data_IF_571291770304
#
_entry.id   IF_571291770304
#
_cell.length_a   1.000
_cell.length_b   1.000
_cell.length_c   1.000
_cell.angle_alpha   90.00
_cell.angle_beta   90.00
_cell.angle_gamma   90.00
#
_symmetry.space_group_name_H-M   'P 1'
#
loop_
_entity.id
_entity.type
_entity.pdbx_description
1 polymer ?
#
# COMPACT_ATOMS: atom_id res chain seq x y z
N UNK A 1 -67.04 -56.39 13.37
CA UNK A 1 -66.18 -57.20 13.87
C UNK A 1 -65.02 -57.46 12.56
N UNK A 2 -63.77 -56.37 12.30
CA UNK A 2 -62.76 -56.68 11.52
C UNK A 2 -61.80 -56.63 12.77
N UNK A 3 -60.97 -58.20 12.40
CA UNK A 3 -59.80 -58.44 13.29
C UNK A 3 -58.73 -58.28 12.14
N UNK A 4 -57.79 -57.63 12.09
CA UNK A 4 -56.58 -57.68 11.07
C UNK A 4 -55.76 -57.89 12.10
N UNK A 5 -55.14 -59.30 11.90
CA UNK A 5 -54.86 -60.35 12.93
C UNK A 5 -52.70 -60.06 12.55
N UNK A 6 -51.80 -58.63 12.93
CA UNK A 6 -50.52 -58.40 12.51
C UNK A 6 -50.07 -59.01 13.59
N UNK A 7 -49.29 -60.66 13.51
CA UNK A 7 -48.45 -61.11 14.45
C UNK A 7 -47.14 -59.70 14.15
N UNK A 8 -46.91 -59.27 15.65
CA UNK A 8 -45.71 -58.77 16.29
C UNK A 8 -45.49 -59.24 17.27
N UNK A 9 -43.96 -58.74 18.05
CA UNK A 9 -43.50 -59.31 19.08
C UNK A 9 -44.40 -59.15 20.46
N UNK A 10 -45.08 -58.02 20.28
CA UNK A 10 -46.56 -57.49 21.26
C UNK A 10 -47.94 -58.19 20.74
N UNK A 11 -48.10 -58.71 20.98
CA UNK A 11 -49.69 -59.55 20.99
C UNK A 11 -50.79 -58.49 21.21
N UNK A 12 -50.96 -57.16 20.58
CA UNK A 12 -51.96 -55.78 20.29
C UNK A 12 -52.33 -56.23 19.20
N UNK A 13 -54.24 -57.18 19.75
CA UNK A 13 -54.89 -56.83 18.70
C UNK A 13 -55.65 -55.36 18.44
N UNK A 14 -54.83 -55.38 17.35
CA UNK A 14 -55.45 -53.71 16.38
C UNK A 14 -56.89 -53.74 16.72
N UNK A 15 -57.88 -52.97 17.63
CA UNK A 15 -59.19 -52.60 17.60
C UNK A 15 -59.06 -51.09 17.43
N UNK A 16 -60.02 -50.69 16.89
CA UNK A 16 -60.15 -49.38 16.43
C UNK A 16 -60.81 -48.43 18.16
N UNK A 17 -60.82 -49.32 18.94
CA UNK A 17 -61.17 -48.71 20.73
C UNK A 17 -60.45 -49.79 21.27
N UNK A 18 -60.09 -49.23 22.02
CA UNK A 18 -58.54 -49.88 22.85
C UNK A 18 -59.38 -49.68 24.33
N UNK A 19 -60.43 -49.67 24.63
CA UNK A 19 -61.46 -49.46 26.09
C UNK A 19 -59.60 -48.55 26.31
N UNK A 20 -60.49 -47.46 28.11
CA UNK A 20 -59.44 -46.76 28.67
C UNK A 20 -58.57 -47.40 29.21
N UNK A 21 -57.67 -46.58 28.73
CA UNK A 21 -56.17 -47.13 29.04
C UNK A 21 -55.46 -46.03 29.39
N UNK A 22 -54.48 -46.32 30.42
CA UNK A 22 -53.35 -44.71 30.79
C UNK A 22 -52.88 -44.20 29.83
N UNK A 23 -52.64 -44.90 28.79
CA UNK A 23 -52.01 -43.69 27.54
C UNK A 23 -53.03 -42.86 26.94
N UNK A 24 -54.74 -43.36 26.94
CA UNK A 24 -55.62 -42.83 26.66
C UNK A 24 -55.64 -41.40 27.62
N UNK A 25 -55.46 -41.81 29.26
CA UNK A 25 -55.83 -40.60 29.79
C UNK A 25 -55.08 -39.76 29.89
N UNK A 26 -53.45 -40.13 29.71
CA UNK A 26 -52.87 -39.12 29.63
C UNK A 26 -52.84 -38.19 28.56
N UNK A 27 -52.93 -39.10 27.27
CA UNK A 27 -53.88 -37.92 26.08
C UNK A 27 -54.79 -37.25 26.52
N UNK A 28 -55.79 -37.56 27.06
CA UNK A 28 -57.03 -36.84 27.04
C UNK A 28 -56.37 -35.86 28.46
N UNK A 29 -55.46 -36.29 29.16
CA UNK A 29 -54.92 -35.22 30.28
C UNK A 29 -54.28 -33.59 29.22
N UNK A 30 -53.47 -34.11 28.66
CA UNK A 30 -52.33 -33.53 27.84
C UNK A 30 -53.16 -32.67 26.88
N UNK A 31 -54.25 -32.96 26.13
CA UNK A 31 -55.35 -32.05 25.72
C UNK A 31 -55.78 -31.05 26.65
N UNK A 32 -56.35 -31.29 27.60
CA UNK A 32 -56.78 -30.51 28.42
C UNK A 32 -56.52 -29.60 29.04
N UNK A 33 -54.89 -30.24 29.46
CA UNK A 33 -53.79 -29.20 29.52
C UNK A 33 -53.36 -28.28 29.06
N UNK A 34 -53.28 -28.64 27.85
CA UNK A 34 -53.10 -27.69 26.34
C UNK A 34 -54.05 -26.67 26.31
N UNK A 35 -55.29 -26.89 26.50
CA UNK A 35 -56.91 -26.33 26.36
C UNK A 35 -56.50 -25.01 27.78
N UNK A 36 -56.16 -26.02 28.57
CA UNK A 36 -56.07 -24.94 29.99
C UNK A 36 -55.15 -23.80 30.18
N UNK A 37 -53.95 -24.05 29.21
CA UNK A 37 -52.49 -22.97 29.02
C UNK A 37 -52.99 -22.30 27.95
N UNK A 38 -53.71 -22.49 27.19
CA UNK A 38 -54.34 -21.86 25.85
C UNK A 38 -55.13 -21.18 26.80
N UNK A 39 -56.37 -21.34 27.38
CA UNK A 39 -57.53 -20.10 27.89
C UNK A 39 -56.54 -19.72 28.68
N UNK A 40 -55.27 -19.40 29.42
CA UNK A 40 -55.00 -19.30 30.74
C UNK A 40 -53.73 -18.16 30.22
N UNK A 41 -53.33 -18.63 28.80
CA UNK A 41 -52.16 -17.89 27.80
C UNK A 41 -51.86 -16.81 28.44
N UNK A 42 -52.33 -16.22 28.43
CA UNK A 42 -52.37 -14.29 28.54
C UNK A 42 -51.96 -13.53 29.92
N UNK A 43 -52.45 -15.02 31.15
CA UNK A 43 -52.10 -15.27 32.31
C UNK A 43 -50.81 -15.41 32.67
N UNK A 44 -50.49 -16.78 31.87
CA UNK A 44 -48.94 -17.07 32.12
C UNK A 44 -47.84 -16.32 31.40
N UNK A 45 -48.14 -15.96 30.39
CA UNK A 45 -47.23 -15.13 29.45
C UNK A 45 -46.94 -13.91 30.63
N UNK A 46 -48.09 -13.59 31.25
CA UNK A 46 -47.60 -12.33 31.94
C UNK A 46 -46.06 -12.50 33.02
N UNK A 47 -47.26 -13.79 33.70
CA UNK A 47 -46.08 -14.29 34.75
C UNK A 47 -45.14 -14.91 34.60
N UNK A 48 -44.49 -15.39 33.51
CA UNK A 48 -43.41 -15.83 33.12
C UNK A 48 -42.82 -14.74 32.24
N UNK A 49 -43.36 -13.58 31.94
CA UNK A 49 -42.18 -12.99 31.37
C UNK A 49 -41.34 -12.22 31.46
N UNK A 50 -40.53 -12.43 33.12
CA UNK A 50 -39.04 -12.60 33.50
C UNK A 50 -38.80 -13.32 32.68
N UNK A 51 -39.25 -14.67 32.79
CA UNK A 51 -38.17 -15.76 31.69
C UNK A 51 -37.65 -15.24 30.28
N UNK A 52 -38.04 -14.52 29.92
CA UNK A 52 -37.75 -13.77 28.83
C UNK A 52 -36.82 -12.76 29.19
N UNK A 53 -36.89 -12.17 29.81
CA UNK A 53 -35.94 -11.22 30.21
C UNK A 53 -34.43 -11.56 31.03
N UNK A 54 -34.90 -12.76 31.81
CA UNK A 54 -33.63 -13.97 32.35
C UNK A 54 -33.06 -14.59 31.41
N UNK A 55 -33.23 -15.04 30.63
CA UNK A 55 -32.85 -16.10 29.24
C UNK A 55 -32.48 -15.18 27.87
N UNK A 56 -32.92 -13.54 28.37
CA UNK A 56 -33.29 -13.06 26.78
C UNK A 56 -31.16 -12.56 26.19
N UNK A 57 -30.79 -13.65 26.58
CA UNK A 57 -29.24 -13.81 25.69
C UNK A 57 -30.19 -15.09 24.32
N UNK A 58 -30.24 -14.67 23.39
CA UNK A 58 -30.51 -15.55 22.45
C UNK A 58 -29.63 -16.00 21.82
N UNK A 59 -29.44 -17.04 21.11
CA UNK A 59 -27.90 -17.52 20.13
C UNK A 59 -27.95 -16.75 18.80
N UNK A 60 -28.85 -15.58 18.43
CA UNK A 60 -28.95 -15.55 17.73
C UNK A 60 -28.83 -13.72 17.67
N UNK A 61 -27.93 -13.52 19.03
CA UNK A 61 -27.44 -12.24 19.57
C UNK A 61 -26.33 -12.07 19.73
N UNK A 62 -26.04 -13.57 20.58
CA UNK A 62 -24.58 -13.98 19.89
C UNK A 62 -24.15 -13.60 19.02
N UNK A 63 -24.13 -14.64 18.13
CA UNK A 63 -24.44 -14.15 16.31
C UNK A 63 -24.54 -12.39 15.73
N UNK A 64 -25.11 -11.90 16.49
CA UNK A 64 -25.15 -10.75 15.88
C UNK A 64 -24.04 -9.45 16.69
N UNK A 65 -23.53 -9.76 17.76
CA UNK A 65 -22.92 -9.82 18.66
C UNK A 65 -21.42 -9.91 17.42
N UNK A 66 -21.28 -10.89 17.68
CA UNK A 66 -19.76 -11.35 16.79
C UNK A 66 -20.00 -11.02 15.40
N UNK A 67 -20.93 -10.77 14.46
CA UNK A 67 -20.68 -10.02 13.39
C UNK A 67 -20.56 -8.30 13.25
N UNK A 68 -21.14 -7.72 14.27
CA UNK A 68 -21.10 -6.45 15.01
C UNK A 68 -19.25 -6.25 15.83
N UNK A 69 -18.88 -7.22 15.99
CA UNK A 69 -17.52 -7.11 16.87
C UNK A 69 -16.45 -7.84 15.43
N UNK A 70 -16.52 -7.96 14.70
CA UNK A 70 -15.98 -8.36 13.11
C UNK A 70 -15.67 -6.99 12.27
N UNK A 71 -17.39 -6.32 12.19
CA UNK A 71 -17.34 -4.77 11.36
C UNK A 71 -16.53 -3.73 12.48
N UNK A 72 -16.50 -3.93 13.33
CA UNK A 72 -15.68 -3.04 14.75
C UNK A 72 -14.43 -3.22 14.24
N UNK A 73 -13.95 -4.67 14.44
CA UNK A 73 -12.45 -4.69 14.45
C UNK A 73 -11.75 -4.43 12.70
N UNK A 74 -12.83 -4.90 11.65
CA UNK A 74 -12.42 -4.42 10.32
C UNK A 74 -12.23 -3.33 10.04
N UNK A 75 -13.00 -1.94 10.61
CA UNK A 75 -13.12 -0.94 10.75
C UNK A 75 -11.63 -0.29 11.53
N UNK A 76 -11.70 -0.49 12.30
CA UNK A 76 -10.44 -0.10 13.53
C UNK A 76 -9.38 -0.47 12.43
N UNK A 77 -8.88 -1.71 11.98
CA UNK A 77 -7.86 -2.08 11.17
C UNK A 77 -7.65 -1.35 10.09
N UNK A 78 -8.52 -1.05 9.43
CA UNK A 78 -8.78 -0.63 7.81
C UNK A 78 -8.76 1.17 7.88
N UNK A 79 -8.79 1.56 9.63
CA UNK A 79 -8.63 2.66 9.89
C UNK A 79 -7.24 3.25 10.24
N UNK A 80 -6.26 2.04 10.88
CA UNK A 80 -5.08 1.99 11.28
C UNK A 80 -4.06 2.13 10.13
N UNK A 81 -4.48 0.90 9.24
CA UNK A 81 -3.84 1.07 7.68
C UNK A 81 -4.06 2.06 7.07
N UNK A 82 -5.44 2.79 6.70
CA UNK A 82 -5.46 3.56 5.55
C UNK A 82 -5.94 4.38 5.91
N UNK A 83 -4.90 5.26 6.86
CA UNK A 83 -4.67 6.61 7.34
C UNK A 83 -4.90 7.56 6.37
N UNK A 84 -4.79 7.51 5.13
CA UNK A 84 -4.92 8.52 4.06
C UNK A 84 -3.52 9.62 4.21
N UNK A 85 -2.84 9.52 4.89
CA UNK A 85 -1.77 10.35 4.83
C UNK A 85 -0.11 9.56 4.52
N UNK A 86 0.23 10.21 3.50
CA UNK A 86 1.34 8.90 2.95
C UNK A 86 2.76 9.05 4.02
N UNK A 87 2.87 10.26 4.48
CA UNK A 87 3.94 10.38 5.85
C UNK A 87 3.54 9.29 6.17
N UNK A 88 2.65 8.68 6.85
CA UNK A 88 2.25 7.70 7.58
C UNK A 88 2.97 6.44 7.11
N UNK A 89 2.46 5.91 6.08
CA UNK A 89 2.66 5.39 5.09
C UNK A 89 4.71 4.55 5.09
N UNK A 90 4.82 5.93 4.62
CA UNK A 90 6.70 5.75 4.66
C UNK A 90 6.84 5.91 5.62
N UNK A 91 6.70 6.15 6.87
CA UNK A 91 6.67 5.77 8.50
C UNK A 91 6.74 4.72 8.28
N UNK A 92 5.85 3.47 7.91
CA UNK A 92 5.42 2.27 8.62
C UNK A 92 6.59 1.54 7.10
N UNK A 93 6.95 2.03 5.80
CA UNK A 93 7.58 1.40 5.18
C UNK A 93 9.17 1.36 5.76
N UNK A 94 9.61 2.45 5.91
CA UNK A 94 10.66 2.71 6.48
C UNK A 94 11.22 2.29 7.59
N UNK A 95 9.78 2.32 9.10
CA UNK A 95 10.48 1.57 9.88
C UNK A 95 10.75 -0.35 10.41
N UNK A 96 9.36 -0.42 9.24
CA UNK A 96 9.62 -2.25 8.67
C UNK A 96 10.86 -2.76 8.25
N UNK A 97 10.89 -2.00 7.22
CA UNK A 97 12.77 -2.26 6.30
C UNK A 97 13.78 -1.94 8.03
N UNK A 98 13.91 -0.75 8.28
CA UNK A 98 14.74 -1.05 9.59
C UNK A 98 14.77 -2.09 10.54
N UNK A 99 13.53 -2.43 10.88
CA UNK A 99 13.46 -3.53 11.63
C UNK A 99 13.80 -4.99 11.61
N UNK A 100 13.03 -5.19 10.04
CA UNK A 100 13.74 -6.39 9.68
C UNK A 100 14.91 -6.54 9.15
N UNK A 101 15.42 -5.95 8.25
CA UNK A 101 16.60 -5.65 7.99
C UNK A 101 17.58 -5.83 8.79
N UNK A 102 17.29 -4.74 9.93
CA UNK A 102 18.66 -4.55 10.73
C UNK A 102 18.38 -5.95 12.08
N UNK A 103 16.99 -6.34 11.99
CA UNK A 103 17.41 -7.91 12.63
C UNK A 103 18.33 -8.84 12.12
N UNK A 104 17.27 -8.48 11.14
CA UNK A 104 18.31 -9.88 9.98
C UNK A 104 19.92 -9.66 10.15
N UNK A 105 20.43 -8.47 10.16
CA UNK A 105 21.87 -8.17 10.04
C UNK A 105 22.28 -8.33 11.80
N UNK A 106 21.96 -8.48 12.64
CA UNK A 106 21.76 -8.71 13.79
C UNK A 106 22.34 -10.28 14.08
N UNK A 107 21.05 -10.67 13.39
CA UNK A 107 21.24 -12.03 14.14
C UNK A 107 21.95 -13.32 12.63
N UNK A 108 22.34 -12.59 11.61
CA UNK A 108 23.25 -12.97 10.35
C UNK A 108 24.78 -12.87 10.79
N UNK A 109 24.82 -12.34 11.77
CA UNK A 109 26.36 -11.48 12.05
C UNK A 109 26.66 -10.62 11.17
N UNK A 110 26.02 -9.85 10.14
CA UNK A 110 26.14 -9.23 8.96
C UNK A 110 26.90 -8.06 9.23
N UNK A 111 27.48 -7.86 10.90
CA UNK A 111 27.73 -6.10 11.35
C UNK A 111 29.12 -6.25 11.16
N UNK A 112 29.52 -5.32 10.21
CA UNK A 112 30.97 -5.41 10.01
C UNK A 112 32.17 -5.09 11.38
N UNK A 113 33.37 -6.52 11.85
CA UNK A 113 33.69 -6.27 13.28
C UNK A 113 34.87 -5.33 12.83
N UNK A 114 35.66 -5.18 11.68
CA UNK A 114 36.90 -4.82 11.32
C UNK A 114 36.45 -3.63 10.44
N UNK A 115 36.79 -2.52 10.47
CA UNK A 115 36.68 -1.22 9.81
C UNK A 115 38.18 -1.20 8.79
N UNK A 116 38.64 -1.90 7.93
CA UNK A 116 39.92 -1.33 7.36
C UNK A 116 39.98 -0.10 6.62
N UNK A 117 40.85 0.95 7.02
CA UNK A 117 40.57 2.03 6.63
C UNK A 117 41.81 1.80 5.12
N UNK A 118 40.64 2.38 4.34
CA UNK A 118 40.93 2.53 2.45
C UNK A 118 42.38 3.47 2.83
N UNK A 119 43.27 3.59 1.66
CA UNK A 119 43.95 5.12 1.62
C UNK A 119 42.93 5.86 1.16
N UNK A 120 42.27 6.46 1.87
CA UNK A 120 41.44 8.07 1.56
C UNK A 120 42.61 9.11 1.36
N UNK A 121 42.53 9.39 -0.22
CA UNK A 121 42.97 10.77 -1.20
C UNK A 121 42.11 11.62 -0.49
N UNK A 122 43.10 12.82 -0.76
CA UNK A 122 42.64 14.06 -0.41
C UNK A 122 41.47 15.08 -0.94
N UNK A 123 41.43 14.67 -2.11
CA UNK A 123 40.36 14.54 -2.90
C UNK A 123 38.72 14.12 -2.95
N UNK A 124 39.06 12.69 -2.35
CA UNK A 124 37.99 11.86 -2.25
C UNK A 124 37.09 12.22 -0.92
N UNK A 125 38.14 12.79 0.33
CA UNK A 125 37.41 13.13 1.52
C UNK A 125 36.80 14.68 1.34
N UNK A 126 36.97 15.57 0.60
CA UNK A 126 37.46 16.91 0.53
C UNK A 126 35.67 16.75 -0.73
N UNK A 127 35.53 15.99 -1.63
CA UNK A 127 34.45 15.79 -2.23
C UNK A 127 33.51 15.25 -1.29
N UNK A 128 33.45 14.02 -0.66
CA UNK A 128 32.94 13.62 0.11
C UNK A 128 32.09 14.71 1.11
N UNK A 129 33.20 15.59 2.00
CA UNK A 129 32.83 16.34 2.79
C UNK A 129 31.79 17.87 2.29
N UNK A 130 32.13 18.04 1.20
CA UNK A 130 31.20 18.85 0.15
C UNK A 130 29.86 18.44 0.04
N UNK A 131 29.46 16.97 -0.27
CA UNK A 131 28.57 16.42 -0.33
C UNK A 131 27.39 16.52 0.96
N UNK A 132 28.48 15.71 1.76
CA UNK A 132 27.57 16.29 3.20
C UNK A 132 26.91 17.52 3.45
N UNK A 133 27.49 18.45 3.26
CA UNK A 133 27.81 19.79 4.09
C UNK A 133 26.21 20.55 3.02
N UNK A 134 26.36 20.26 1.52
CA UNK A 134 24.77 20.13 0.43
C UNK A 134 23.92 19.10 0.75
N UNK A 135 23.97 18.20 1.35
CA UNK A 135 22.60 17.40 1.83
C UNK A 135 22.35 17.77 2.67
N UNK A 136 23.54 18.00 3.89
CA UNK A 136 22.62 18.81 5.40
C UNK A 136 22.12 19.82 4.97
N UNK A 137 22.59 21.10 4.27
CA UNK A 137 22.45 22.41 4.21
C UNK A 137 20.76 22.24 3.20
N UNK A 138 20.71 21.51 2.36
CA UNK A 138 19.17 20.94 1.48
C UNK A 138 18.02 20.85 2.55
N UNK A 139 18.29 19.83 3.53
CA UNK A 139 17.51 19.55 4.65
C UNK A 139 16.78 21.07 5.42
N UNK A 140 17.82 21.82 5.45
CA UNK A 140 17.56 23.10 6.60
C UNK A 140 17.77 24.13 5.64
N UNK A 141 17.58 23.98 4.55
CA UNK A 141 17.28 25.25 3.43
C UNK A 141 15.94 25.91 3.47
N UNK A 142 16.37 27.48 3.50
CA UNK A 142 14.77 28.01 3.59
C UNK A 142 13.59 27.78 2.27
N UNK A 143 14.49 28.09 1.19
CA UNK A 143 13.77 27.83 -0.06
C UNK A 143 13.87 26.90 -0.61
N UNK A 144 13.04 26.48 -1.62
CA UNK A 144 12.69 25.54 -3.15
C UNK A 144 14.35 25.58 -3.61
N UNK A 145 14.92 26.78 -4.31
CA UNK A 145 15.24 26.77 -5.25
C UNK A 145 16.67 26.72 -4.53
N UNK A 146 16.96 27.06 -3.13
CA UNK A 146 18.02 26.91 -2.57
C UNK A 146 17.94 25.65 -2.09
N UNK A 147 17.33 24.41 -1.57
CA UNK A 147 16.99 22.95 -2.01
C UNK A 147 17.70 22.36 -3.07
N UNK A 148 16.66 23.04 -4.10
CA UNK A 148 17.16 22.27 -5.30
C UNK A 148 18.75 22.51 -5.73
N UNK A 149 19.56 23.37 -5.79
CA UNK A 149 20.30 23.63 -5.69
C UNK A 149 21.41 23.17 -5.21
N UNK A 150 21.40 22.92 -3.97
CA UNK A 150 22.19 22.04 -3.09
C UNK A 150 22.27 20.61 -3.25
N UNK A 151 20.83 19.71 -3.92
CA UNK A 151 20.70 18.50 -4.24
C UNK A 151 21.73 18.52 -5.34
N UNK A 152 21.21 19.69 -6.13
CA UNK A 152 22.70 19.49 -7.56
C UNK A 152 24.36 19.25 -6.99
N UNK A 153 24.39 20.00 -6.39
CA UNK A 153 25.98 20.07 -6.14
C UNK A 153 26.27 18.62 -5.32
N UNK A 154 24.92 18.13 -4.69
CA UNK A 154 25.38 16.32 -4.06
C UNK A 154 25.50 15.28 -5.48
N UNK A 155 24.50 15.85 -6.34
CA UNK A 155 24.42 14.98 -7.86
C UNK A 155 25.41 15.30 -9.01
N UNK A 156 25.78 16.61 -8.82
CA UNK A 156 27.07 17.02 -9.48
C UNK A 156 28.39 16.21 -8.67
N UNK A 157 28.37 16.08 -7.19
CA UNK A 157 29.29 15.46 -6.90
C UNK A 157 29.40 14.37 -7.14
N UNK A 158 28.43 13.33 -7.08
CA UNK A 158 28.28 11.80 -7.88
C UNK A 158 28.66 11.72 -8.99
N UNK A 159 28.94 12.65 -9.90
CA UNK A 159 29.10 12.57 -11.19
C UNK A 159 30.93 12.70 -11.43
N UNK A 160 31.22 13.53 -10.41
CA UNK A 160 32.53 13.19 -10.49
C UNK A 160 33.58 12.31 -9.52
N UNK A 161 32.84 11.54 -8.36
CA UNK A 161 32.82 10.56 -8.43
C UNK A 161 33.00 9.33 -9.49
N UNK A 162 32.00 9.18 -10.27
CA UNK A 162 32.23 8.55 -11.57
C UNK A 162 33.50 8.86 -12.41
N UNK A 163 33.79 10.01 -12.72
CA UNK A 163 34.97 10.53 -13.65
C UNK A 163 35.98 10.18 -12.87
N UNK A 164 36.63 10.16 -11.78
CA UNK A 164 37.57 9.59 -10.44
C UNK A 164 37.34 8.07 -10.44
N UNK A 165 36.68 7.47 -10.47
CA UNK A 165 36.63 6.01 -11.14
C UNK A 165 36.72 5.30 -12.30
N UNK A 166 36.29 6.25 -13.21
CA UNK A 166 36.60 5.53 -14.35
C UNK A 166 35.39 5.12 -15.53
N UNK A 167 34.27 5.84 -14.56
CA UNK A 167 33.16 5.48 -15.11
C UNK A 167 32.64 6.87 -16.03
N UNK A 168 33.34 7.35 -17.03
CA UNK A 168 32.83 8.64 -17.74
C UNK A 168 31.46 8.33 -18.68
N UNK A 169 31.43 7.19 -18.87
CA UNK A 169 29.22 7.54 -19.54
C UNK A 169 28.54 7.49 -18.47
N UNK A 170 28.80 6.86 -17.46
CA UNK A 170 28.15 7.18 -16.00
C UNK A 170 27.92 8.96 -15.50
N UNK A 171 29.13 9.18 -15.94
CA UNK A 171 28.77 10.99 -15.10
C UNK A 171 28.57 11.91 -16.39
N UNK A 172 28.71 11.18 -17.65
CA UNK A 172 27.64 12.38 -18.82
C UNK A 172 26.53 12.02 -18.57
N UNK A 173 25.87 10.99 -18.04
CA UNK A 173 24.60 10.64 -17.63
C UNK A 173 23.83 10.93 -17.00
N UNK A 174 24.83 11.39 -15.88
CA UNK A 174 24.37 11.54 -14.56
C UNK A 174 24.49 13.57 -14.10
N UNK A 175 25.43 13.85 -14.88
CA UNK A 175 25.47 15.35 -15.43
C UNK A 175 24.36 15.89 -16.44
N UNK A 176 23.88 14.91 -17.11
CA UNK A 176 22.64 15.39 -17.94
C UNK A 176 21.15 14.96 -17.04
N UNK A 177 20.87 13.68 -16.30
CA UNK A 177 19.80 14.22 -15.64
C UNK A 177 19.73 15.02 -14.46
N UNK A 178 20.85 15.09 -13.27
CA UNK A 178 20.86 16.46 -12.53
C UNK A 178 20.45 17.56 -13.20
N UNK A 179 21.02 18.06 -14.54
CA UNK A 179 20.58 19.28 -14.69
C UNK A 179 19.36 19.14 -15.53
N UNK A 180 18.41 18.36 -16.01
CA UNK A 180 17.26 18.09 -16.33
C UNK A 180 16.31 17.98 -15.36
N UNK A 181 16.87 17.35 -13.90
CA UNK A 181 16.14 16.76 -12.40
C UNK A 181 16.06 18.62 -11.82
N UNK A 182 17.22 19.41 -11.99
CA UNK A 182 17.23 20.58 -11.79
C UNK A 182 16.03 21.54 -12.18
N UNK A 183 16.21 21.78 -13.93
CA UNK A 183 14.92 22.64 -14.48
C UNK A 183 13.82 21.92 -14.39
N UNK A 184 13.07 20.78 -14.16
CA UNK A 184 12.37 20.39 -14.33
C UNK A 184 11.61 20.65 -12.63
N UNK A 185 12.37 20.44 -11.62
CA UNK A 185 11.97 20.95 -10.33
C UNK A 185 11.77 22.25 -9.91
N UNK A 186 12.81 23.41 -11.16
CA UNK A 186 12.54 24.88 -10.48
C UNK A 186 11.38 25.08 -11.51
N UNK A 187 11.10 24.61 -12.38
CA UNK A 187 9.20 24.65 -13.29
C UNK A 187 8.71 24.19 -12.49
N UNK A 188 8.60 23.49 -11.91
CA UNK A 188 7.42 22.88 -10.87
C UNK A 188 7.40 23.97 -10.11
N UNK A 189 8.39 24.33 -9.38
CA UNK A 189 7.77 25.25 -7.83
C UNK A 189 7.61 26.49 -7.96
N UNK A 190 8.36 26.81 -9.18
CA UNK A 190 7.51 28.31 -10.15
C UNK A 190 6.06 28.48 -9.66
N UNK A 191 5.36 27.34 -10.16
CA UNK A 191 3.79 27.27 -10.45
C UNK A 191 2.84 26.90 -8.79
N UNK A 192 3.81 26.33 -7.77
CA UNK A 192 3.44 26.20 -6.09
C UNK A 192 3.30 27.30 -5.27
N UNK A 193 2.72 27.77 -4.61
CA UNK A 193 2.22 28.80 -3.28
C UNK A 193 3.50 28.46 -2.17
N UNK A 194 3.91 29.62 -1.49
CA UNK A 194 4.83 29.62 -0.71
C UNK A 194 4.48 28.57 1.06
N UNK A 195 5.39 27.69 1.31
CA UNK A 195 5.52 26.74 2.09
C UNK A 195 4.97 27.32 3.59
N UNK A 196 3.50 26.36 4.14
CA UNK A 196 3.05 26.18 5.14
C UNK A 196 4.02 25.07 6.51
N UNK A 197 4.25 26.09 7.00
CA UNK A 197 5.20 24.96 7.88
C UNK A 197 3.77 24.25 9.18
N UNK A 198 3.42 23.48 8.44
CA UNK A 198 2.16 22.85 9.42
C UNK A 198 2.57 21.37 10.47
N UNK A 199 4.09 21.25 10.56
CA UNK A 199 4.49 19.99 11.25
C UNK A 199 4.68 20.21 12.55
N UNK A 200 4.52 19.30 13.91
CA UNK A 200 3.86 19.58 15.01
C UNK A 200 5.68 18.61 15.46
N UNK A 201 6.26 19.71 16.37
CA UNK A 201 7.93 19.57 17.11
C UNK A 201 8.40 17.84 17.11
N UNK A 202 7.14 16.85 17.95
CA UNK A 202 6.81 15.82 18.06
C UNK A 202 7.37 14.57 16.94
N UNK A 203 6.49 14.88 15.78
CA UNK A 203 6.45 14.29 14.63
C UNK A 203 8.10 14.48 13.77
N UNK A 204 8.72 15.99 14.03
CA UNK A 204 10.06 15.83 13.69
C UNK A 204 10.60 14.73 14.29
N UNK A 205 11.15 15.10 15.70
CA UNK A 205 11.49 14.13 16.29
C UNK A 205 11.69 12.61 15.77
N UNK A 206 10.53 12.11 16.05
CA UNK A 206 10.40 11.03 15.05
C UNK A 206 11.05 10.55 13.55
N UNK A 207 10.62 11.43 12.84
CA UNK A 207 11.17 12.18 11.80
C UNK A 207 12.48 11.83 11.18
N UNK A 208 13.35 12.46 12.69
CA UNK A 208 14.69 12.44 12.54
C UNK A 208 15.11 10.83 13.25
N UNK A 209 14.55 10.63 14.39
CA UNK A 209 15.31 9.23 14.45
C UNK A 209 15.08 8.40 13.60
N UNK A 210 13.68 8.44 12.89
CA UNK A 210 14.14 7.09 11.53
C UNK A 210 14.70 7.41 10.51
N UNK A 211 15.45 8.69 10.39
CA UNK A 211 16.36 9.24 8.91
C UNK A 211 17.56 8.68 9.59
N UNK A 212 17.81 8.61 11.01
CA UNK A 212 19.45 8.29 11.50
C UNK A 212 19.48 6.90 11.39
N UNK A 213 18.53 6.09 11.43
CA UNK A 213 18.32 4.51 11.68
C UNK A 213 18.26 4.00 10.44
N UNK A 214 17.75 4.58 9.02
CA UNK A 214 17.97 4.27 7.97
C UNK A 214 19.31 4.56 7.19
N UNK A 215 19.73 5.89 7.34
CA UNK A 215 21.02 5.95 7.37
C UNK A 215 22.01 5.12 7.51
N UNK A 216 21.96 4.84 8.72
CA UNK A 216 23.18 3.81 9.77
C UNK A 216 22.73 2.60 9.15
N UNK A 217 21.56 2.08 8.83
CA UNK A 217 20.91 1.08 8.45
C UNK A 217 21.93 0.78 6.90
N UNK A 218 21.99 1.42 5.98
CA UNK A 218 21.99 1.92 4.36
C UNK A 218 23.62 1.65 4.81
N UNK A 219 24.16 3.00 5.69
CA UNK A 219 25.86 2.83 5.61
C UNK A 219 26.28 1.49 6.25
N UNK A 220 25.60 0.43 7.16
CA UNK A 220 25.87 -0.94 7.63
C UNK A 220 26.08 -1.80 6.69
N UNK A 221 25.06 -1.88 5.93
CA UNK A 221 24.96 -2.37 4.62
C UNK A 221 25.65 -2.66 3.71
N UNK A 222 25.74 -1.33 3.33
CA UNK A 222 27.34 -0.88 1.74
C UNK A 222 28.69 -0.97 2.87
N UNK A 223 29.02 -1.33 4.13
CA UNK A 223 30.17 -1.85 4.70
C UNK A 223 30.27 -3.41 4.92
N UNK A 224 29.14 -3.60 5.35
CA UNK A 224 29.16 -5.07 4.95
C UNK A 224 29.34 -5.76 3.83
N UNK A 225 28.54 -5.14 2.64
CA UNK A 225 28.75 -5.34 1.16
C UNK A 225 30.17 -5.65 0.57
N UNK A 226 30.99 -4.55 0.94
CA UNK A 226 32.20 -4.06 1.13
C UNK A 226 32.95 -5.00 1.32
N UNK A 227 32.94 -5.48 2.99
CA UNK A 227 33.89 -6.30 3.17
C UNK A 227 33.69 -7.94 2.77
N UNK A 228 32.86 -8.00 1.79
CA UNK A 228 32.92 -9.23 1.12
C UNK A 228 33.45 -9.34 -0.01
N UNK A 229 35.01 -9.99 -0.56
CA UNK A 229 35.24 -10.47 -1.76
C UNK A 229 34.46 -10.45 -3.21
N UNK A 230 34.15 -9.30 -3.61
CA UNK A 230 33.55 -10.03 -5.40
C UNK A 230 33.75 -11.04 -5.69
N UNK A 231 33.24 -12.28 -6.13
CA UNK A 231 33.53 -13.02 -6.94
C UNK A 231 33.19 -13.01 -8.29
N UNK A 232 33.40 -12.05 -8.92
CA UNK A 232 32.78 -11.73 -10.36
C UNK A 232 33.53 -12.09 -11.55
N UNK A 233 32.89 -13.50 -11.94
CA UNK A 233 33.69 -14.04 -13.13
C UNK A 233 32.98 -13.43 -14.56
N UNK A 234 32.14 -13.00 -13.95
CA UNK A 234 31.52 -12.24 -15.11
C UNK A 234 32.15 -10.79 -15.82
N UNK A 235 32.77 -10.32 -15.17
CA UNK A 235 33.69 -8.92 -15.23
C UNK A 235 34.73 -9.77 -16.50
N UNK A 236 35.49 -10.14 -16.16
CA UNK A 236 36.51 -10.69 -16.90
C UNK A 236 35.98 -11.32 -18.47
N UNK A 237 34.79 -12.27 -18.45
CA UNK A 237 33.96 -12.76 -19.41
C UNK A 237 33.90 -11.61 -20.17
N UNK A 238 33.01 -10.42 -20.04
CA UNK A 238 32.83 -8.80 -20.03
C UNK A 238 33.93 -8.19 -21.01
N UNK A 239 35.14 -8.13 -20.41
CA UNK A 239 36.77 -7.92 -20.95
C UNK A 239 36.51 -8.63 -22.00
N UNK A 240 37.02 -9.42 -22.02
CA UNK A 240 37.62 -10.56 -22.94
C UNK A 240 36.63 -10.67 -24.10
N UNK A 241 35.06 -10.90 -24.09
CA UNK A 241 34.73 -11.15 -25.51
C UNK A 241 33.96 -9.79 -25.89
N UNK A 242 33.80 -8.47 -25.18
CA UNK A 242 33.27 -7.20 -25.73
C UNK A 242 33.84 -6.81 -27.39
N UNK A 243 34.76 -6.90 -27.14
CA UNK A 243 35.69 -6.63 -28.30
C UNK A 243 35.66 -7.89 -29.75
N UNK A 244 36.01 -8.76 -28.80
CA UNK A 244 36.12 -10.26 -29.71
C UNK A 244 34.78 -10.64 -29.99
N UNK A 245 33.29 -10.73 -29.56
CA UNK A 245 32.53 -11.14 -29.99
C UNK A 245 31.44 -10.29 -30.45
N UNK A 246 31.37 -9.07 -29.37
CA UNK A 246 30.07 -7.86 -29.85
C UNK A 246 30.99 -6.92 -30.56
N UNK A 247 32.40 -6.94 -31.11
CA UNK A 247 33.07 -5.75 -31.72
C UNK A 247 32.57 -4.50 -31.48
N UNK A 248 33.13 -4.20 -30.17
CA UNK A 248 32.96 -2.97 -29.15
C UNK A 248 34.17 -2.67 -28.55
N UNK A 249 34.44 -1.61 -28.60
CA UNK A 249 35.90 -1.35 -27.82
C UNK A 249 35.16 -0.47 -26.09
N UNK A 250 34.37 0.23 -26.34
CA UNK A 250 33.66 0.50 -25.10
C UNK A 250 32.66 -0.46 -24.66
N UNK A 251 33.30 -1.30 -22.97
CA UNK A 251 32.66 -2.78 -23.04
C UNK A 251 31.59 -1.88 -22.15
N UNK A 252 31.68 -0.67 -21.39
CA UNK A 252 30.18 -0.45 -20.66
C UNK A 252 29.15 0.08 -21.49
N UNK A 253 28.88 0.67 -22.82
CA UNK A 253 28.18 0.59 -23.73
C UNK A 253 27.83 -0.54 -24.77
N UNK A 254 29.01 -1.79 -24.91
CA UNK A 254 28.64 -3.29 -25.29
C UNK A 254 27.73 -3.73 -23.90
N UNK A 255 27.86 -3.90 -22.72
CA UNK A 255 27.30 -4.46 -22.07
C UNK A 255 25.79 -3.93 -21.75
N UNK A 256 25.29 -2.72 -22.12
CA UNK A 256 23.83 -2.06 -22.11
C UNK A 256 22.89 -2.49 -23.67
N UNK A 257 24.01 -2.54 -24.40
CA UNK A 257 23.08 -2.47 -25.72
C UNK A 257 23.32 -4.18 -26.12
N UNK A 258 24.15 -4.93 -26.31
CA UNK A 258 24.59 -6.18 -26.30
C UNK A 258 23.84 -7.30 -25.59
N UNK A 259 25.03 -7.55 -24.64
CA UNK A 259 24.77 -8.47 -23.49
C UNK A 259 23.99 -8.50 -22.87
N UNK A 260 23.20 -7.17 -22.51
CA UNK A 260 22.36 -6.66 -21.60
C UNK A 260 21.35 -5.69 -22.04
N UNK A 261 20.95 -6.04 -23.49
CA UNK A 261 20.12 -5.13 -24.21
C UNK A 261 18.88 -5.27 -24.13
N UNK A 262 18.21 -6.19 -23.50
CA UNK A 262 16.44 -6.42 -23.01
C UNK A 262 16.75 -5.26 -21.67
N UNK A 263 17.51 -5.26 -20.71
CA UNK A 263 17.61 -4.09 -19.53
C UNK A 263 17.37 -2.51 -20.47
N UNK A 264 18.07 -2.18 -21.09
CA UNK A 264 18.11 -1.18 -22.16
C UNK A 264 16.25 -0.52 -23.13
N UNK A 265 16.45 -2.52 -23.77
CA UNK A 265 14.90 -2.14 -24.35
C UNK A 265 14.03 -1.28 -23.16
N UNK A 266 13.90 -2.10 -21.68
CA UNK A 266 13.01 -1.78 -20.29
C UNK A 266 12.96 -0.64 -20.33
N UNK A 267 14.29 -0.13 -19.96
CA UNK A 267 14.67 1.43 -19.54
C UNK A 267 13.62 2.02 -20.52
N UNK A 268 14.34 2.24 -21.81
CA UNK A 268 13.81 3.04 -23.00
C UNK A 268 11.87 3.19 -23.01
N UNK A 269 11.49 1.76 -22.47
CA UNK A 269 9.95 1.38 -22.43
C UNK A 269 9.65 2.62 -21.39
N UNK A 270 10.36 1.81 -20.35
CA UNK A 270 9.93 2.85 -18.79
C UNK A 270 9.60 4.45 -19.44
N UNK A 271 11.21 5.23 -20.13
CA UNK A 271 10.96 6.47 -20.22
C UNK A 271 10.26 6.73 -21.52
N UNK A 272 9.78 5.67 -22.35
CA UNK A 272 8.22 5.98 -22.90
C UNK A 272 7.30 6.43 -22.60
N UNK A 273 6.96 5.27 -22.21
CA UNK A 273 5.71 5.26 -20.96
C UNK A 273 5.37 6.61 -20.28
N UNK A 274 6.36 7.10 -19.07
CA UNK A 274 6.87 8.47 -18.28
C UNK A 274 6.49 9.07 -18.69
N UNK A 275 6.60 9.96 -20.10
CA UNK A 275 6.92 10.61 -21.27
C UNK A 275 5.33 10.84 -21.64
N UNK A 276 4.50 9.82 -22.42
CA UNK A 276 3.23 9.68 -22.73
C UNK A 276 2.24 9.95 -21.52
N UNK A 277 2.94 9.13 -20.01
CA UNK A 277 2.01 9.58 -18.81
C UNK A 277 1.89 11.64 -18.72
N UNK A 278 3.01 11.89 -18.37
CA UNK A 278 3.07 13.72 -18.38
C UNK A 278 2.45 14.38 -19.55
N UNK A 279 2.66 13.64 -20.51
CA UNK A 279 1.72 14.40 -21.83
C UNK A 279 0.35 14.61 -21.59
N UNK A 280 -0.02 13.35 -21.45
CA UNK A 280 -1.52 12.55 -20.97
C UNK A 280 -2.23 13.59 -19.85
N UNK A 281 -1.44 14.00 -18.86
CA UNK A 281 -1.68 14.78 -17.53
C UNK A 281 -1.86 15.69 -18.32
N UNK A 282 -0.91 16.76 -18.41
CA UNK A 282 -0.68 17.96 -18.80
C UNK A 282 -1.78 18.52 -20.38
N UNK A 283 -2.35 17.90 -21.25
CA UNK A 283 -3.20 17.68 -22.08
C UNK A 283 -4.76 17.72 -21.35
N UNK A 284 -5.09 16.61 -20.44
CA UNK A 284 -6.37 16.50 -19.94
C UNK A 284 -6.62 17.93 -18.40
N UNK A 285 -5.05 18.12 -17.98
CA UNK A 285 -5.19 19.11 -17.06
C UNK A 285 -5.78 20.45 -17.53
N UNK A 286 -5.40 21.13 -18.78
CA UNK A 286 -5.66 22.34 -19.35
C UNK A 286 -7.06 21.90 -19.84
N UNK A 287 -7.84 20.89 -20.15
CA UNK A 287 -9.16 20.90 -20.57
C UNK A 287 -9.90 21.11 -19.34
N UNK A 288 -9.68 20.47 -18.06
CA UNK A 288 -10.09 21.42 -16.92
C UNK A 288 -10.17 22.29 -16.46
N UNK A 289 -9.34 23.16 -16.66
CA UNK A 289 -9.15 24.10 -16.67
C UNK A 289 -9.50 25.13 -17.66
N UNK A 290 -10.00 25.05 -18.53
CA UNK A 290 -10.48 25.87 -19.86
C UNK A 290 -12.71 25.43 -19.41
N UNK A 291 -12.84 24.36 -18.96
CA UNK A 291 -14.26 23.45 -18.71
C UNK A 291 -14.34 24.88 -17.25
N UNK A 292 -13.58 25.14 -16.19
CA UNK A 292 -13.16 25.31 -15.21
C UNK A 292 -13.71 27.09 -15.54
N UNK A 293 -12.90 28.36 -16.25
CA UNK A 293 -13.09 29.56 -16.59
C UNK A 293 -13.80 29.64 -17.50
N UNK A 294 -13.93 28.87 -18.73
CA UNK A 294 -14.67 29.30 -19.71
C UNK A 294 -16.46 29.15 -19.06
N UNK A 295 -16.72 28.44 -18.55
CA UNK A 295 -18.10 28.08 -18.11
C UNK A 295 -18.74 26.91 -19.53
N UNK A 296 -17.49 26.23 -19.97
CA UNK A 296 -17.64 24.91 -21.01
C UNK A 296 -19.00 24.08 -20.02
N UNK A 297 -19.43 23.63 -20.98
CA UNK A 297 -20.83 23.01 -19.73
C UNK A 297 -20.47 21.51 -19.40
N UNK A 298 -20.23 21.97 -17.89
CA UNK A 298 -19.82 21.20 -17.17
C UNK A 298 -20.29 19.75 -17.22
N UNK A 299 -20.16 18.52 -16.88
CA UNK A 299 -21.08 17.22 -17.11
C UNK A 299 -22.69 17.71 -16.06
N UNK A 300 -22.96 17.93 -15.88
CA UNK A 300 -24.45 18.69 -15.28
C UNK A 300 -25.02 19.30 -16.31
N UNK A 301 -24.07 20.17 -16.68
CA UNK A 301 -24.74 21.79 -17.81
C UNK A 301 -25.09 20.56 -19.19
N UNK A 302 -23.99 19.19 -19.63
CA UNK A 302 -24.23 18.51 -20.59
C UNK A 302 -25.91 17.69 -20.21
N UNK A 303 -25.85 17.25 -19.19
CA UNK A 303 -27.27 16.08 -18.67
C UNK A 303 -28.61 17.04 -18.30
N UNK A 304 -28.30 18.67 -18.47
CA UNK A 304 -29.42 19.84 -18.26
C UNK A 304 -29.82 19.89 -19.93
N UNK A 305 -28.59 19.90 -21.01
CA UNK A 305 -29.21 19.89 -21.76
C UNK A 305 -29.81 18.90 -22.91
N UNK A 306 -29.32 17.78 -22.80
CA UNK A 306 -29.87 16.28 -23.15
C UNK A 306 -31.48 16.05 -22.24
N UNK A 307 -31.24 16.16 -21.06
CA UNK A 307 -33.11 16.60 -20.87
C UNK A 307 -33.75 17.77 -21.07
N UNK A 308 -33.20 18.83 -21.44
CA UNK A 308 -34.30 19.60 -22.15
C UNK A 308 -34.57 19.58 -23.91
N UNK A 309 -33.43 18.96 -24.43
CA UNK A 309 -33.98 18.68 -25.07
C UNK A 309 -35.19 17.01 -25.90
N UNK A 310 -34.86 16.53 -24.41
CA UNK A 310 -35.79 15.46 -24.25
C UNK A 310 -37.05 15.91 -23.92
N UNK A 311 -37.35 16.94 -23.72
CA UNK A 311 -38.67 17.54 -22.70
C UNK A 311 -39.09 18.30 -24.32
N UNK A 312 -38.56 19.10 -25.03
CA UNK A 312 -38.62 19.90 -26.20
C UNK A 312 -39.52 18.86 -27.13
N UNK A 313 -38.49 17.57 -27.18
CA UNK A 313 -39.14 16.21 -28.79
C UNK A 313 -40.53 15.98 -28.00
N UNK A 314 -40.77 15.76 -26.61
CA UNK A 314 -42.04 15.48 -26.16
C UNK A 314 -43.15 16.79 -26.48
N UNK A 315 -42.95 18.09 -26.26
CA UNK A 315 -43.52 18.79 -26.16
C UNK A 315 -44.08 19.26 -27.81
N UNK A 316 -43.46 18.93 -28.56
CA UNK A 316 -43.71 18.92 -30.55
C UNK A 316 -44.19 17.89 -30.83
N UNK A 317 -44.66 16.71 -30.37
CA UNK A 317 -45.32 15.23 -30.14
C UNK A 317 -46.65 15.01 -29.31
N UNK A 318 -47.28 16.04 -29.09
CA UNK A 318 -48.41 15.76 -28.30
C UNK A 318 -49.03 17.11 -29.18
#
# INVERSE_FOLDING_TARGET
>A
RICANLKGPAGGALSLWHGPNPALGMAAASVVLGAGLYTGWTAVRRRTSWVERVLGFWPSDAYRLSLEGIKYVARSVTSAMQSGYLRQYLFVILFVTVVLVGATLVMKDGVPRTFAWSDLRFYEAVLATLMMFAALYAVFAPGRLSTVASLGIVGYGVALIYILYGAPDLAMTQILVETLTVLLFVLAFHHLPRYRNLTHPVSRLRDVLIALCVGGLMTTLVLAAISTPPDSRLAGYFAENSAARAHGRNIVNVILVDFRGLDTFGETTVLSVAAFGVYALLKLGRRQRYVRDEGGPGFAGLRRIFLRRSRQERETQA
#
